data_IF_323272830452
#
_entry.id   IF_323272830452
#
_cell.length_a   1.000
_cell.length_b   1.000
_cell.length_c   1.000
_cell.angle_alpha   90.00
_cell.angle_beta   90.00
_cell.angle_gamma   90.00
#
_symmetry.space_group_name_H-M   'P 1'
#
loop_
_entity.id
_entity.type
_entity.pdbx_description
1 polymer ?
#
# COMPACT_ATOMS: atom_id res chain seq x y z
N UNK A 1 31.38 10.27 17.42
CA UNK A 1 29.74 10.96 17.54
C UNK A 1 28.88 10.12 17.27
N UNK A 2 28.83 8.62 17.71
CA UNK A 2 27.82 7.85 17.74
C UNK A 2 27.20 7.51 18.80
N UNK A 3 27.09 8.53 19.79
CA UNK A 3 26.61 8.43 21.29
C UNK A 3 24.91 8.44 21.23
N UNK A 4 24.08 8.47 20.16
CA UNK A 4 22.74 8.51 20.18
C UNK A 4 21.77 7.63 18.90
N UNK A 5 21.84 6.80 18.45
CA UNK A 5 20.74 6.27 17.68
C UNK A 5 20.48 6.90 16.73
N UNK A 6 20.34 6.55 15.14
CA UNK A 6 19.89 7.18 14.07
C UNK A 6 18.25 8.08 14.43
N UNK A 7 17.33 7.72 15.27
CA UNK A 7 15.84 7.93 15.31
C UNK A 7 16.03 9.41 16.66
N UNK A 8 16.81 8.76 17.77
CA UNK A 8 17.27 9.83 18.55
C UNK A 8 18.01 11.23 17.92
N UNK A 9 18.90 11.12 16.92
CA UNK A 9 19.26 11.53 16.18
C UNK A 9 18.76 12.77 15.50
N UNK A 10 17.34 12.37 14.98
CA UNK A 10 16.06 13.17 14.03
C UNK A 10 15.25 13.83 15.03
N UNK A 11 15.68 13.27 16.20
CA UNK A 11 14.69 14.50 17.27
C UNK A 11 15.54 16.17 17.76
N UNK A 12 15.28 16.83 17.01
CA UNK A 12 15.92 18.80 17.10
C UNK A 12 15.74 18.90 18.96
N UNK A 13 16.63 19.46 19.32
CA UNK A 13 16.88 20.31 20.54
C UNK A 13 16.19 19.17 21.69
N UNK A 14 17.01 18.01 20.87
CA UNK A 14 16.87 16.67 22.11
C UNK A 14 17.47 16.47 23.53
N UNK A 15 18.58 17.75 24.23
CA UNK A 15 18.98 17.84 24.99
C UNK A 15 17.93 18.90 26.35
N UNK A 16 16.75 19.33 25.70
CA UNK A 16 15.64 20.31 26.13
C UNK A 16 14.53 18.75 26.76
N UNK A 17 14.74 17.48 26.03
CA UNK A 17 13.56 16.51 26.58
C UNK A 17 14.60 15.54 27.83
N UNK A 18 13.04 15.11 28.19
CA UNK A 18 12.95 14.30 29.16
C UNK A 18 13.78 12.95 28.26
N UNK A 19 14.52 12.01 29.23
CA UNK A 19 14.69 11.29 28.52
C UNK A 19 13.68 9.94 28.42
N UNK A 20 12.75 9.48 29.07
CA UNK A 20 11.22 8.91 29.23
C UNK A 20 11.03 9.46 27.58
N UNK A 21 10.69 11.13 27.45
CA UNK A 21 9.87 11.08 26.42
C UNK A 21 10.50 11.33 24.88
N UNK A 22 12.01 11.30 25.05
CA UNK A 22 12.77 11.29 23.73
C UNK A 22 12.61 9.52 23.38
N UNK A 23 13.01 8.58 24.52
CA UNK A 23 12.52 6.98 23.84
C UNK A 23 11.20 6.80 23.23
N UNK A 24 10.40 7.94 24.06
CA UNK A 24 8.54 7.09 23.10
C UNK A 24 8.70 8.42 21.56
N UNK A 25 9.48 9.01 21.64
CA UNK A 25 9.59 10.38 20.33
C UNK A 25 10.04 9.12 18.93
N UNK A 26 11.68 9.25 19.96
CA UNK A 26 12.72 7.74 18.62
C UNK A 26 11.51 6.69 18.41
N UNK A 27 11.38 5.73 19.22
CA UNK A 27 10.21 4.67 18.78
C UNK A 27 8.78 5.45 18.01
N UNK A 28 8.38 6.24 18.53
CA UNK A 28 7.42 6.70 17.51
C UNK A 28 7.76 7.02 15.75
N UNK A 29 8.77 7.58 15.65
CA UNK A 29 9.45 7.79 14.50
C UNK A 29 9.54 6.52 13.83
N UNK A 30 9.80 5.02 14.15
CA UNK A 30 9.79 4.58 13.69
C UNK A 30 8.48 3.62 13.40
N UNK A 31 7.26 3.88 13.83
CA UNK A 31 6.13 3.75 13.66
C UNK A 31 5.28 4.69 12.71
N UNK A 32 5.76 5.88 11.96
CA UNK A 32 5.86 6.87 11.03
C UNK A 32 4.73 5.96 9.90
N UNK A 33 3.60 5.82 9.98
CA UNK A 33 3.14 5.83 8.57
C UNK A 33 3.58 7.02 7.08
N UNK A 34 3.90 6.39 5.96
CA UNK A 34 4.04 7.16 5.23
C UNK A 34 2.45 7.49 4.41
N UNK A 35 2.96 8.86 4.06
CA UNK A 35 2.06 10.12 3.84
C UNK A 35 2.25 10.27 2.40
N UNK A 36 0.88 10.27 1.38
CA UNK A 36 0.97 10.24 0.49
C UNK A 36 1.26 11.82 -0.03
N UNK A 37 1.43 12.84 0.71
CA UNK A 37 2.42 14.17 0.70
C UNK A 37 3.13 14.36 1.41
N UNK A 38 4.00 13.08 1.99
CA UNK A 38 4.86 14.01 2.98
C UNK A 38 5.51 15.59 2.79
N UNK A 39 6.34 15.95 3.89
CA UNK A 39 6.84 17.62 3.91
C UNK A 39 8.25 17.18 4.91
N UNK A 40 9.21 18.05 4.25
CA UNK A 40 10.18 18.18 4.86
C UNK A 40 10.18 18.98 6.65
N UNK A 41 10.44 18.26 7.46
CA UNK A 41 10.21 19.17 8.56
C UNK A 41 10.51 20.28 8.61
N UNK A 42 9.75 21.49 8.98
CA UNK A 42 10.80 23.11 9.31
C UNK A 42 11.92 22.87 10.00
N UNK A 43 11.89 22.53 11.19
CA UNK A 43 13.05 22.18 12.14
C UNK A 43 13.72 20.74 11.84
N UNK A 44 15.12 20.85 11.45
CA UNK A 44 15.97 19.65 11.16
C UNK A 44 17.09 19.37 11.96
N UNK A 45 17.65 18.00 12.28
CA UNK A 45 19.04 18.01 12.63
C UNK A 45 20.00 18.13 11.59
N UNK A 46 20.17 18.30 10.26
CA UNK A 46 20.38 17.36 9.14
C UNK A 46 21.05 16.14 9.26
N UNK A 47 20.24 15.08 10.43
CA UNK A 47 20.31 14.06 9.77
C UNK A 47 19.40 13.51 8.63
N UNK A 48 18.35 14.33 8.40
CA UNK A 48 17.35 13.82 7.58
C UNK A 48 18.01 13.24 6.09
N UNK A 49 18.74 14.54 5.87
CA UNK A 49 19.68 13.61 4.37
C UNK A 49 20.00 12.74 4.49
N UNK A 50 21.08 12.35 4.99
CA UNK A 50 21.94 11.31 5.45
C UNK A 50 21.17 9.92 5.98
N UNK A 51 20.02 9.94 6.22
CA UNK A 51 19.24 8.84 6.76
C UNK A 51 18.32 8.63 5.07
N UNK A 52 18.01 9.81 4.52
CA UNK A 52 17.22 9.45 3.30
C UNK A 52 18.04 8.95 2.10
N UNK A 53 19.40 9.44 1.88
CA UNK A 53 20.50 8.98 1.34
C UNK A 53 20.78 7.24 1.38
N UNK A 54 21.14 6.68 2.86
CA UNK A 54 21.74 5.79 3.06
C UNK A 54 20.44 4.40 3.63
N UNK A 55 19.47 4.96 3.63
CA UNK A 55 18.65 4.36 3.35
C UNK A 55 18.52 3.02 1.97
N UNK A 56 19.04 3.36 1.10
CA UNK A 56 18.56 3.10 -0.49
C UNK A 56 17.34 2.97 -0.67
N UNK A 57 16.62 4.18 0.40
CA UNK A 57 15.13 4.44 -0.65
C UNK A 57 15.12 5.10 -1.54
N UNK A 58 15.96 5.82 -1.71
CA UNK A 58 16.07 6.81 -2.56
C UNK A 58 16.94 6.48 -3.54
N UNK A 59 16.93 7.46 -5.36
CA UNK A 59 17.92 6.66 -6.04
C UNK A 59 18.73 8.00 -6.80
N UNK A 60 19.90 7.76 -6.58
CA UNK A 60 21.11 8.57 -6.57
C UNK A 60 21.81 8.19 -8.19
N UNK A 61 22.23 9.25 -8.52
CA UNK A 61 23.02 8.71 -10.00
C UNK A 61 24.20 8.78 -9.84
N UNK A 62 24.40 7.52 -10.41
CA UNK A 62 25.60 6.53 -9.71
C UNK A 62 27.22 7.35 -10.83
N UNK A 63 26.43 8.24 -11.90
CA UNK A 63 27.81 8.87 -12.70
C UNK A 63 27.07 10.25 -12.99
N UNK A 64 27.95 11.18 -13.25
CA UNK A 64 27.27 13.00 -13.84
C UNK A 64 26.66 12.54 -15.07
N UNK A 65 25.72 13.26 -15.66
CA UNK A 65 25.06 13.01 -16.83
C UNK A 65 24.08 14.40 -17.38
N UNK A 66 23.25 14.36 -18.23
CA UNK A 66 22.14 14.80 -18.54
C UNK A 66 20.80 14.02 -18.51
N UNK A 67 19.53 14.53 -18.29
CA UNK A 67 18.70 13.52 -17.72
C UNK A 67 17.87 13.79 -19.53
N UNK A 68 18.22 12.62 -19.87
CA UNK A 68 17.69 11.71 -21.49
C UNK A 68 15.93 12.12 -21.80
N UNK A 69 15.54 11.56 -20.60
CA UNK A 69 13.95 11.09 -20.20
C UNK A 69 13.78 10.66 -19.15
N UNK A 70 12.41 11.40 -18.44
CA UNK A 70 11.64 11.04 -17.40
C UNK A 70 10.45 10.54 -18.03
N UNK A 71 10.06 9.40 -16.93
CA UNK A 71 8.82 8.98 -17.07
C UNK A 71 8.19 8.52 -15.47
N UNK A 72 7.05 7.83 -15.20
CA UNK A 72 6.57 7.53 -14.05
C UNK A 72 7.03 6.41 -13.21
N UNK A 73 8.22 5.38 -14.70
CA UNK A 73 8.24 4.60 -13.84
C UNK A 73 10.02 4.59 -13.86
N UNK A 74 10.46 5.38 -14.80
CA UNK A 74 12.01 5.19 -15.39
C UNK A 74 12.55 6.60 -15.70
N UNK A 75 13.62 7.06 -15.32
CA UNK A 75 14.68 8.15 -15.66
C UNK A 75 15.67 7.54 -16.42
N UNK A 76 15.98 8.19 -17.51
CA UNK A 76 17.15 7.95 -18.08
C UNK A 76 18.20 8.70 -18.39
N UNK A 77 19.17 8.32 -17.85
CA UNK A 77 20.50 9.73 -17.91
C UNK A 77 21.71 9.26 -18.91
N UNK A 78 21.82 10.68 -20.00
CA UNK A 78 22.66 10.38 -20.76
C UNK A 78 24.21 10.71 -19.93
N UNK A 79 25.19 9.57 -19.48
CA UNK A 79 26.29 10.00 -18.83
C UNK A 79 27.47 11.16 -19.90
N UNK A 80 28.42 11.51 -19.31
CA UNK A 80 28.95 12.22 -20.03
C UNK A 80 30.49 11.35 -20.73
N UNK A 81 30.92 10.44 -20.24
CA UNK A 81 31.03 9.17 -21.32
C UNK A 81 30.16 8.62 -22.69
N UNK A 82 29.07 9.01 -22.76
CA UNK A 82 28.15 9.32 -24.37
C UNK A 82 26.97 7.52 -23.62
N UNK A 83 27.46 7.37 -22.44
CA UNK A 83 26.24 5.92 -22.36
C UNK A 83 24.91 6.14 -22.07
N UNK A 84 23.89 5.29 -21.93
CA UNK A 84 22.60 6.23 -21.33
C UNK A 84 22.32 4.75 -20.22
N UNK A 85 21.89 5.42 -18.97
CA UNK A 85 21.79 4.38 -18.07
C UNK A 85 20.47 4.24 -17.76
N UNK A 86 19.63 3.20 -17.33
CA UNK A 86 18.36 3.42 -17.11
C UNK A 86 17.81 3.36 -15.52
N UNK A 87 17.43 3.99 -14.70
CA UNK A 87 17.17 3.74 -13.45
C UNK A 87 15.67 3.52 -13.17
N UNK A 88 14.84 2.37 -12.71
CA UNK A 88 14.22 1.77 -13.14
C UNK A 88 13.22 1.98 -11.49
N UNK A 89 12.04 2.79 -11.15
CA UNK A 89 11.71 3.77 -10.03
C UNK A 89 10.24 2.08 -9.21
N UNK A 90 10.64 1.61 -8.53
CA UNK A 90 9.53 0.73 -7.72
C UNK A 90 8.02 1.63 -7.80
N UNK A 91 7.23 1.49 -8.39
CA UNK A 91 5.55 1.85 -8.04
C UNK A 91 4.55 0.49 -7.73
N UNK A 92 3.85 1.79 -6.83
CA UNK A 92 2.60 0.95 -5.58
C UNK A 92 3.37 -0.73 -4.79
N UNK A 93 4.59 -0.96 -4.58
CA UNK A 93 4.62 -1.94 -4.13
C UNK A 93 4.37 -2.10 -2.65
N UNK A 94 4.08 -2.99 -2.24
CA UNK A 94 3.36 -3.05 -0.82
C UNK A 94 5.34 -3.80 0.07
N UNK A 95 5.03 -2.81 0.88
CA UNK A 95 5.81 -2.97 2.28
C UNK A 95 5.38 -4.01 3.00
N UNK A 96 6.72 -4.63 4.00
CA UNK A 96 6.11 -5.93 4.99
C UNK A 96 4.71 -5.29 6.16
N UNK A 97 4.51 -4.01 6.08
CA UNK A 97 3.69 -3.21 6.68
C UNK A 97 2.44 -2.78 6.25
N UNK A 98 2.12 -3.74 5.12
CA UNK A 98 1.37 -3.15 3.76
C UNK A 98 1.14 -1.43 3.56
N UNK A 99 2.31 -0.70 4.08
CA UNK A 99 1.98 0.24 3.67
C UNK A 99 2.71 0.18 1.46
N UNK A 100 2.71 1.55 1.45
CA UNK A 100 2.77 1.95 0.05
C UNK A 100 4.74 2.07 -0.46
N UNK A 101 4.97 1.31 -1.39
CA UNK A 101 5.88 1.65 -1.78
C UNK A 101 6.02 2.50 -2.88
N UNK A 102 6.60 3.95 -3.54
CA UNK A 102 5.99 4.41 -4.60
C UNK A 102 7.43 5.49 -4.67
N UNK A 103 7.99 5.41 -6.17
CA UNK A 103 9.43 6.25 -5.97
C UNK A 103 8.62 7.27 -6.62
N UNK A 104 9.05 8.62 -7.17
CA UNK A 104 8.77 9.72 -7.92
C UNK A 104 9.91 9.97 -8.43
N UNK A 105 9.99 10.80 -9.76
CA UNK A 105 10.93 11.39 -10.31
C UNK A 105 11.60 12.96 -9.46
N UNK A 106 12.79 13.39 -8.67
CA UNK A 106 12.88 14.48 -8.15
C UNK A 106 13.15 15.25 -9.68
N UNK A 107 13.69 14.92 -10.84
CA UNK A 107 14.54 16.01 -11.85
C UNK A 107 13.36 15.88 -12.81
N UNK A 108 13.98 16.64 -13.82
CA UNK A 108 12.73 16.98 -15.44
C UNK A 108 14.36 16.58 -16.47
N UNK A 109 13.54 16.47 -17.42
CA UNK A 109 13.88 16.35 -18.48
C UNK A 109 15.09 17.49 -18.96
N UNK A 110 16.11 16.96 -19.44
CA UNK A 110 17.66 17.79 -19.68
C UNK A 110 17.79 18.91 -18.56
N UNK A 111 17.87 18.56 -17.60
CA UNK A 111 18.57 18.77 -16.16
C UNK A 111 19.90 17.65 -16.00
N UNK A 112 21.07 18.44 -15.40
CA UNK A 112 22.15 17.91 -15.68
C UNK A 112 22.13 17.86 -14.00
N UNK A 113 22.66 16.46 -14.23
CA UNK A 113 22.92 16.23 -12.64
C UNK A 113 24.36 15.40 -12.36
N UNK A 114 25.03 15.58 -11.03
CA UNK A 114 26.07 15.17 -10.52
C UNK A 114 26.24 13.39 -10.09
N UNK A 115 27.38 12.75 -10.20
CA UNK A 115 27.19 11.89 -8.96
C UNK A 115 27.08 11.94 -7.98
N UNK A 116 26.18 11.44 -7.12
CA UNK A 116 25.30 11.19 -6.14
C UNK A 116 24.46 12.69 -5.91
N UNK A 117 23.78 13.08 -6.83
CA UNK A 117 22.54 13.67 -6.83
C UNK A 117 21.25 12.79 -6.89
N UNK A 118 20.38 12.95 -6.33
CA UNK A 118 18.89 12.37 -5.43
C UNK A 118 18.17 12.73 -6.94
N UNK A 119 17.76 11.36 -7.69
CA UNK A 119 17.32 11.54 -8.74
C UNK A 119 15.31 11.36 -8.94
N UNK A 120 15.66 10.39 -7.40
CA UNK A 120 14.29 10.21 -7.26
C UNK A 120 14.06 9.86 -6.04
N UNK A 121 12.75 10.68 -5.16
CA UNK A 121 12.78 10.17 -4.12
C UNK A 121 11.36 8.73 -4.12
N UNK A 122 11.39 8.18 -2.19
CA UNK A 122 10.79 7.42 -1.87
C UNK A 122 9.26 7.74 -1.09
N UNK A 123 9.06 7.24 -0.51
CA UNK A 123 8.18 7.03 0.39
C UNK A 123 8.92 7.59 1.70
N UNK A 124 8.22 8.34 2.14
CA UNK A 124 8.49 9.71 3.81
C UNK A 124 9.48 9.68 3.04
N UNK A 125 10.31 10.12 2.35
CA UNK A 125 11.00 11.19 1.62
C UNK A 125 10.65 12.94 0.78
N UNK A 126 11.40 13.62 0.91
CA UNK A 126 10.60 14.73 -0.28
C UNK A 126 12.23 15.44 -0.19
N UNK A 127 12.30 15.83 -1.59
CA UNK A 127 13.62 16.50 -1.80
C UNK A 127 14.85 16.07 -1.49
N UNK A 128 15.10 14.37 -1.23
CA UNK A 128 16.27 13.98 -0.78
C UNK A 128 16.42 14.20 0.74
N UNK A 129 15.03 14.61 1.36
CA UNK A 129 15.36 14.54 2.96
C UNK A 129 14.02 13.49 3.70
N UNK A 130 14.62 12.85 4.52
CA UNK A 130 13.98 12.26 5.29
C UNK A 130 12.70 13.23 5.34
N UNK A 131 11.31 12.47 4.87
CA UNK A 131 9.79 13.37 5.87
C UNK A 131 8.69 12.22 6.17
N UNK A 132 8.92 12.66 7.51
CA UNK A 132 8.04 11.42 8.33
C UNK A 132 6.65 11.67 8.22
N UNK A 133 6.38 13.05 8.00
CA UNK A 133 4.85 13.68 8.43
C UNK A 133 4.83 15.37 7.54
N UNK A 134 3.90 16.03 8.66
CA UNK A 134 3.26 16.92 7.92
C UNK A 134 3.54 18.08 8.56
N UNK A 135 4.21 19.52 8.64
CA UNK A 135 4.25 21.09 9.16
C UNK A 135 2.23 21.19 9.34
N UNK A 136 2.07 21.54 10.76
CA UNK A 136 0.81 21.90 10.72
C UNK A 136 0.62 22.72 11.92
N UNK A 137 0.08 24.21 11.74
CA UNK A 137 -0.28 25.22 12.77
C UNK A 137 -1.13 24.33 14.01
N UNK A 138 -0.56 24.43 14.97
CA UNK A 138 -1.24 23.96 16.46
C UNK A 138 -1.41 24.95 17.39
N UNK A 139 -2.43 25.24 17.91
CA UNK A 139 -3.07 25.87 18.80
C UNK A 139 -3.09 25.13 19.81
N UNK A 140 -2.65 25.91 21.19
CA UNK A 140 -2.95 24.80 22.62
C UNK A 140 -3.79 26.24 23.40
N UNK A 141 -4.99 25.47 23.87
CA UNK A 141 -5.92 25.75 24.06
C UNK A 141 -6.97 24.04 24.51
N UNK A 142 -7.98 24.79 25.76
CA UNK A 142 -9.36 23.86 25.83
C UNK A 142 -10.15 24.03 25.28
N UNK A 143 -10.80 23.06 24.09
CA UNK A 143 -11.86 23.15 23.54
C UNK A 143 -13.02 22.03 23.76
N UNK A 144 -13.87 22.42 24.48
CA UNK A 144 -14.52 21.88 25.40
C UNK A 144 -14.98 20.59 25.64
N UNK A 145 -13.92 20.14 25.98
CA UNK A 145 -13.30 18.91 26.53
C UNK A 145 -12.78 17.66 25.60
N UNK A 146 -12.69 18.24 24.25
CA UNK A 146 -12.67 17.38 23.38
C UNK A 146 -10.92 16.82 22.75
N UNK A 147 -10.44 17.67 23.80
CA UNK A 147 -8.78 17.47 24.06
C UNK A 147 -8.30 16.80 25.14
N UNK A 148 -9.22 16.77 26.26
CA UNK A 148 -8.68 15.90 27.48
C UNK A 148 -8.12 15.14 27.34
N UNK A 149 -7.43 14.66 27.88
CA UNK A 149 -6.17 13.81 28.35
C UNK A 149 -5.40 13.25 26.73
N UNK A 150 -4.36 14.24 26.69
CA UNK A 150 -3.92 14.43 25.23
C UNK A 150 -4.57 13.80 23.70
N UNK A 151 -6.16 14.10 23.72
CA UNK A 151 -6.82 14.29 22.38
C UNK A 151 -6.61 14.94 21.48
N UNK A 152 -6.88 15.03 20.33
CA UNK A 152 -6.34 16.24 19.60
C UNK A 152 -7.81 16.11 18.71
N UNK A 153 -7.63 17.61 18.37
CA UNK A 153 -8.83 18.23 17.22
C UNK A 153 -8.27 18.26 16.09
N UNK A 154 -8.77 17.56 14.62
CA UNK A 154 -7.93 18.26 13.56
C UNK A 154 -9.21 19.15 12.75
N UNK A 155 -8.79 19.98 12.06
CA UNK A 155 -9.71 20.86 10.91
C UNK A 155 -9.92 20.14 9.77
N UNK A 156 -11.20 19.83 9.45
CA UNK A 156 -11.46 18.95 8.57
C UNK A 156 -10.68 19.23 7.32
N UNK A 157 -10.02 20.79 7.12
CA UNK A 157 -9.87 21.51 5.96
C UNK A 157 -8.02 20.65 5.97
N UNK A 158 -7.41 20.03 6.95
CA UNK A 158 -6.54 19.15 6.59
C UNK A 158 -7.01 17.63 5.86
N UNK A 159 -8.17 17.09 6.48
CA UNK A 159 -8.48 15.68 6.07
C UNK A 159 -8.99 16.28 4.41
N UNK A 160 -9.48 17.45 3.94
CA UNK A 160 -9.71 17.41 2.40
C UNK A 160 -8.57 17.72 1.56
N UNK A 161 -7.12 18.45 2.06
CA UNK A 161 -6.32 19.14 1.45
C UNK A 161 -5.27 17.76 1.45
N UNK A 162 -5.90 16.39 1.94
CA UNK A 162 -5.00 15.26 2.31
C UNK A 162 -3.73 15.16 3.16
N UNK A 163 -4.04 15.68 4.04
CA UNK A 163 -2.34 15.94 4.60
C UNK A 163 -1.84 15.28 5.03
N UNK A 164 -2.53 14.02 5.86
CA UNK A 164 -2.42 12.78 6.66
C UNK A 164 -2.84 11.53 6.18
N UNK A 165 -3.12 11.66 4.52
CA UNK A 165 -3.72 10.56 3.95
C UNK A 165 -2.23 9.64 2.92
N UNK A 166 -2.73 8.27 3.61
CA UNK A 166 -2.02 7.01 3.31
C UNK A 166 -2.31 6.19 2.43
N UNK A 167 -1.83 5.33 1.80
CA UNK A 167 -2.15 4.52 1.07
C UNK A 167 -1.37 3.17 1.09
N UNK A 168 -2.43 2.22 1.83
CA UNK A 168 -2.23 0.48 2.11
C UNK A 168 -2.67 -0.49 1.02
N UNK A 169 -1.67 -1.04 0.43
CA UNK A 169 -1.54 -2.18 -0.09
C UNK A 169 -1.84 -3.21 0.27
N UNK A 170 -3.00 -4.18 0.18
CA UNK A 170 -3.26 -5.37 1.12
C UNK A 170 -3.56 -6.79 -0.14
N UNK A 171 -2.88 -7.64 0.44
CA UNK A 171 -2.76 -8.55 -0.43
C UNK A 171 -4.00 -9.74 -0.44
N UNK A 172 -4.57 -9.83 -1.47
CA UNK A 172 -5.65 -11.04 -1.35
C UNK A 172 -5.47 -12.52 -2.22
N UNK A 173 -5.06 -13.65 -1.41
CA UNK A 173 -4.61 -15.07 -2.34
C UNK A 173 -6.03 -16.01 -2.22
N UNK A 174 -5.95 -16.56 -3.62
CA UNK A 174 -6.53 -17.97 -3.83
C UNK A 174 -5.79 -19.03 -4.00
N UNK A 175 -5.98 -20.07 -4.02
CA UNK A 175 -5.29 -21.02 -4.43
C UNK A 175 -6.31 -21.61 -4.93
N UNK A 176 -6.42 -22.84 -6.13
CA UNK A 176 -7.02 -23.72 -6.30
C UNK A 176 -6.46 -24.93 -6.21
N UNK A 177 -6.98 -25.74 -5.66
CA UNK A 177 -6.53 -27.39 -5.34
C UNK A 177 -6.86 -28.51 -5.54
N UNK A 178 -6.31 -29.56 -6.56
CA UNK A 178 -6.79 -30.76 -6.21
C UNK A 178 -7.57 -31.14 -5.44
N UNK A 179 -9.00 -31.40 -5.35
CA UNK A 179 -9.48 -32.70 -4.51
C UNK A 179 -10.10 -33.68 -4.41
N UNK A 180 -10.59 -34.74 -3.66
CA UNK A 180 -10.89 -35.80 -4.12
C UNK A 180 -11.76 -35.56 -4.64
N UNK A 181 -13.00 -34.84 -5.15
CA UNK A 181 -14.02 -34.36 -5.63
C UNK A 181 -14.12 -33.81 -7.02
N UNK A 182 -12.16 -33.93 -7.36
CA UNK A 182 -12.19 -33.45 -8.65
C UNK A 182 -11.43 -31.62 -8.24
N UNK A 183 -10.22 -31.33 -9.09
CA UNK A 183 -9.90 -30.10 -9.22
C UNK A 183 -10.60 -28.73 -9.24
N UNK A 184 -10.31 -28.14 -8.18
CA UNK A 184 -11.32 -26.60 -8.17
C UNK A 184 -10.41 -25.47 -9.37
N UNK A 185 -11.50 -25.34 -10.10
CA UNK A 185 -11.13 -24.28 -11.12
C UNK A 185 -11.28 -22.50 -10.73
N UNK A 186 -10.05 -21.87 -11.36
CA UNK A 186 -10.69 -20.45 -11.29
C UNK A 186 -11.15 -20.03 -12.92
N UNK A 187 -12.24 -19.55 -13.36
CA UNK A 187 -13.14 -19.34 -14.22
C UNK A 187 -13.97 -18.08 -13.82
N UNK A 188 -14.66 -17.28 -14.80
CA UNK A 188 -15.42 -16.52 -14.90
C UNK A 188 -17.04 -16.96 -15.13
N UNK A 189 -17.25 -18.28 -15.29
CA UNK A 189 -18.35 -18.88 -15.39
C UNK A 189 -18.43 -19.71 -13.78
N UNK A 190 -19.16 -18.69 -13.14
CA UNK A 190 -19.54 -18.84 -11.65
C UNK A 190 -21.39 -19.01 -11.35
N UNK A 191 -21.86 -20.12 -10.91
CA UNK A 191 -23.06 -20.57 -10.60
C UNK A 191 -23.98 -19.37 -10.17
N UNK A 192 -24.95 -18.59 -10.17
CA UNK A 192 -25.73 -18.07 -9.43
C UNK A 192 -25.17 -16.45 -9.46
N UNK A 193 -24.29 -15.91 -10.29
CA UNK A 193 -24.19 -14.78 -10.34
C UNK A 193 -24.20 -14.03 -11.48
N UNK A 194 -25.06 -12.55 -11.20
CA UNK A 194 -25.24 -11.76 -12.45
C UNK A 194 -24.02 -11.01 -13.06
N UNK A 195 -24.22 -10.93 -14.40
CA UNK A 195 -23.17 -10.17 -15.41
C UNK A 195 -22.86 -8.90 -14.71
N UNK A 196 -23.45 -8.13 -13.94
CA UNK A 196 -22.92 -6.90 -13.31
C UNK A 196 -22.04 -7.28 -12.29
N UNK A 197 -21.81 -8.01 -11.50
CA UNK A 197 -20.92 -8.87 -10.85
C UNK A 197 -19.46 -9.13 -11.16
N UNK A 198 -19.57 -9.59 -12.70
CA UNK A 198 -18.59 -10.24 -13.62
C UNK A 198 -18.16 -8.87 -14.11
N UNK A 199 -17.99 -7.90 -14.86
CA UNK A 199 -17.87 -6.72 -15.51
C UNK A 199 -16.33 -6.78 -15.16
N UNK A 200 -15.78 -6.70 -14.20
CA UNK A 200 -14.15 -6.11 -14.41
C UNK A 200 -13.24 -7.33 -14.18
N UNK A 201 -14.20 -8.81 -14.43
CA UNK A 201 -12.98 -9.93 -14.55
C UNK A 201 -12.76 -10.11 -15.68
N UNK A 202 -11.40 -10.36 -16.26
CA UNK A 202 -11.19 -11.04 -17.93
C UNK A 202 -11.63 -12.36 -17.78
N UNK A 203 -11.60 -13.02 -19.31
CA UNK A 203 -12.00 -14.42 -19.83
C UNK A 203 -11.21 -14.98 -18.83
N UNK A 204 -10.36 -15.43 -17.90
CA UNK A 204 -10.05 -16.19 -17.18
C UNK A 204 -10.80 -16.30 -15.44
N UNK A 205 -11.51 -15.26 -15.31
CA UNK A 205 -12.26 -15.16 -13.84
C UNK A 205 -11.42 -14.16 -12.83
N UNK A 206 -10.68 -13.80 -13.62
CA UNK A 206 -9.37 -12.56 -12.67
C UNK A 206 -9.89 -11.49 -13.22
N UNK A 207 -9.66 -10.50 -11.70
CA UNK A 207 -10.05 -9.09 -11.92
C UNK A 207 -8.96 -7.87 -12.41
N UNK A 208 -9.55 -7.11 -13.39
CA UNK A 208 -8.53 -6.36 -13.72
C UNK A 208 -7.43 -5.66 -13.56
N UNK A 209 -6.50 -5.10 -13.46
CA UNK A 209 -5.49 -4.12 -12.73
C UNK A 209 -6.30 -2.45 -13.23
N UNK A 210 -6.19 -1.86 -12.22
CA UNK A 210 -6.93 -0.38 -12.24
C UNK A 210 -8.90 -0.77 -11.85
N UNK A 211 -9.61 -1.62 -11.60
CA UNK A 211 -10.68 -1.99 -11.25
C UNK A 211 -10.83 -1.04 -9.74
N UNK A 212 -11.99 -1.09 -9.60
CA UNK A 212 -12.48 -0.20 -8.12
C UNK A 212 -13.04 -1.20 -7.87
N UNK A 213 -13.21 -1.49 -6.95
CA UNK A 213 -13.74 -2.96 -5.73
C UNK A 213 -13.84 -2.68 -4.68
N UNK A 214 -15.51 -2.78 -3.93
CA UNK A 214 -16.43 -2.81 -2.89
C UNK A 214 -16.70 -3.87 -2.09
N UNK A 215 -16.39 -4.00 -0.91
CA UNK A 215 -17.19 -5.17 -0.38
C UNK A 215 -17.92 -5.89 -0.70
N UNK A 216 -17.44 -7.60 -0.80
CA UNK A 216 -18.11 -8.67 -1.55
C UNK A 216 -17.73 -8.54 -2.69
N UNK A 217 -17.41 -7.52 -3.88
CA UNK A 217 -16.93 -8.08 -5.27
C UNK A 217 -16.11 -8.95 -5.30
N UNK A 218 -16.41 -9.79 -6.54
CA UNK A 218 -15.66 -10.84 -6.84
C UNK A 218 -13.72 -10.11 -7.44
N UNK A 219 -13.17 -10.55 -6.50
CA UNK A 219 -11.68 -10.84 -7.07
C UNK A 219 -11.17 -12.00 -7.95
N UNK A 220 -11.45 -13.14 -7.47
CA UNK A 220 -10.93 -13.87 -8.32
C UNK A 220 -12.12 -15.28 -8.49
N UNK A 221 -12.82 -15.45 -9.65
CA UNK A 221 -14.14 -16.55 -9.55
C UNK A 221 -13.58 -17.56 -9.37
N UNK A 222 -14.03 -18.92 -8.62
CA UNK A 222 -13.37 -20.10 -8.51
C UNK A 222 -14.87 -20.89 -8.19
N UNK A 223 -14.74 -22.42 -8.73
CA UNK A 223 -16.06 -22.54 -8.55
C UNK A 223 -15.04 -24.21 -7.52
N UNK A 224 -15.44 -24.69 -6.87
CA UNK A 224 -15.52 -26.65 -5.83
C UNK A 224 -16.39 -26.92 -6.54
N UNK A 225 -15.90 -28.53 -7.22
CA UNK A 225 -16.55 -29.54 -7.01
C UNK A 225 -17.52 -29.92 -5.76
N UNK A 226 -19.18 -30.51 -6.12
CA UNK A 226 -19.76 -30.86 -4.81
C UNK A 226 -19.98 -32.03 -4.68
N UNK A 227 -19.42 -32.67 -3.66
CA UNK A 227 -20.01 -34.24 -3.19
C UNK A 227 -21.68 -34.22 -3.28
N UNK A 228 -21.84 -35.28 -4.01
CA UNK A 228 -23.46 -35.99 -4.28
C UNK A 228 -23.88 -35.72 -2.58
N UNK A 229 -23.51 -35.60 -1.26
CA UNK A 229 -24.22 -35.25 -0.53
C UNK A 229 -24.76 -34.08 -0.16
N UNK A 230 -24.56 -33.42 -0.81
CA UNK A 230 -24.07 -31.53 -0.39
C UNK A 230 -25.70 -30.92 -0.76
N UNK A 231 -26.24 -31.86 -2.04
CA UNK A 231 -27.35 -31.78 -2.53
C UNK A 231 -28.67 -31.31 -1.88
N UNK A 232 -28.77 -29.77 -1.66
CA UNK A 232 -29.98 -29.58 -0.91
C UNK A 232 -31.74 -30.52 -1.46
N UNK A 233 -32.98 -30.37 -0.77
CA UNK A 233 -33.77 -31.15 -1.44
C UNK A 233 -34.29 -30.45 -2.52
N UNK A 234 -34.32 -29.44 -2.58
CA UNK A 234 -34.78 -28.40 -3.46
C UNK A 234 -33.99 -28.63 -4.50
N UNK A 235 -32.35 -28.91 -4.88
CA UNK A 235 -31.67 -28.99 -5.81
C UNK A 235 -31.90 -30.37 -6.30
N UNK A 236 -32.31 -31.17 -5.54
CA UNK A 236 -32.34 -32.46 -6.12
C UNK A 236 -33.76 -32.51 -6.55
N UNK A 237 -34.67 -32.07 -6.50
CA UNK A 237 -36.30 -31.71 -7.54
C UNK A 237 -36.25 -30.91 -8.54
N UNK A 238 -35.13 -30.03 -8.85
CA UNK A 238 -34.75 -28.98 -9.68
C UNK A 238 -33.98 -30.25 -10.99
N UNK A 239 -33.34 -30.75 -10.24
CA UNK A 239 -32.87 -31.56 -11.26
C UNK A 239 -33.52 -32.62 -11.65
N UNK A 240 -34.39 -33.22 -10.89
CA UNK A 240 -35.29 -34.00 -11.55
C UNK A 240 -36.02 -33.46 -12.72
N UNK A 241 -36.83 -32.54 -12.52
CA UNK A 241 -37.60 -31.65 -13.29
C UNK A 241 -37.27 -30.94 -14.16
N UNK A 242 -35.89 -30.02 -14.44
CA UNK A 242 -35.57 -29.71 -15.56
C UNK A 242 -34.40 -30.44 -16.06
N UNK A 243 -34.26 -31.18 -15.90
CA UNK A 243 -32.80 -32.69 -17.02
C UNK A 243 -31.49 -31.63 -16.85
N UNK A 244 -30.39 -31.44 -15.72
CA UNK A 244 -29.25 -31.85 -16.24
C UNK A 244 -28.66 -30.57 -16.87
N UNK A 245 -28.65 -28.90 -15.98
CA UNK A 245 -27.84 -28.39 -16.25
C UNK A 245 -27.36 -27.33 -14.64
N UNK A 246 -27.67 -27.85 -13.79
CA UNK A 246 -26.79 -27.55 -12.43
C UNK A 246 -25.63 -27.84 -12.40
N UNK A 247 -24.66 -27.32 -12.58
CA UNK A 247 -23.22 -27.82 -12.23
C UNK A 247 -23.11 -28.06 -10.88
N UNK A 248 -22.55 -29.34 -10.52
CA UNK A 248 -22.13 -29.69 -9.66
C UNK A 248 -21.36 -29.03 -8.98
N UNK A 249 -21.11 -28.03 -9.17
CA UNK A 249 -19.80 -26.79 -8.75
C UNK A 249 -20.44 -25.74 -7.19
N UNK A 250 -19.91 -25.41 -6.44
CA UNK A 250 -20.31 -24.39 -5.49
C UNK A 250 -19.13 -23.22 -5.70
N UNK A 251 -19.77 -22.18 -5.86
CA UNK A 251 -19.34 -20.98 -5.50
C UNK A 251 -18.09 -20.67 -4.26
N UNK A 252 -17.04 -20.80 -4.47
CA UNK A 252 -15.72 -20.52 -3.87
C UNK A 252 -14.83 -19.40 -3.85
N UNK A 253 -15.54 -18.55 -5.02
CA UNK A 253 -14.64 -17.67 -5.26
C UNK A 253 -14.48 -16.27 -3.93
N UNK A 254 -12.80 -15.94 -4.54
CA UNK A 254 -12.64 -14.50 -3.39
C UNK A 254 -13.30 -13.44 -3.92
N UNK A 255 -13.89 -13.24 -2.89
CA UNK A 255 -14.42 -11.65 -2.69
C UNK A 255 -14.06 -11.00 -2.10
N UNK A 256 -13.44 -9.40 -1.91
CA UNK A 256 -13.15 -7.71 -1.22
C UNK A 256 -14.39 -8.10 0.24
N UNK A 257 -13.19 -8.50 1.13
CA UNK A 257 -13.85 -8.57 2.77
C UNK A 257 -14.73 -7.39 3.11
N UNK A 258 -15.53 -7.21 4.12
CA UNK A 258 -16.30 -6.44 4.54
C UNK A 258 -15.74 -5.45 5.42
N UNK A 259 -15.93 -4.34 5.21
CA UNK A 259 -15.55 -2.84 5.17
C UNK A 259 -13.96 -2.39 4.85
N UNK A 260 -13.64 -3.52 3.69
CA UNK A 260 -12.53 -3.01 2.77
C UNK A 260 -13.37 -2.47 0.99
N UNK A 261 -12.22 -1.62 0.62
CA UNK A 261 -12.75 -1.16 -0.72
C UNK A 261 -11.20 -0.62 -1.20
N UNK A 262 -10.97 -0.82 -2.40
CA UNK A 262 -9.94 -0.04 -3.20
C UNK A 262 -9.96 -0.18 -4.88
N UNK A 263 -8.70 -0.20 -5.07
CA UNK A 263 -8.30 -0.08 -6.78
C UNK A 263 -6.96 -1.09 -7.05
N UNK A 264 -7.48 -2.14 -7.51
CA UNK A 264 -6.40 -3.39 -8.28
C UNK A 264 -5.30 -2.63 -8.51
N UNK A 265 -4.20 -2.75 -8.10
CA UNK A 265 -2.38 -2.23 -8.72
C UNK A 265 -1.99 -3.38 -9.13
N UNK A 266 -1.90 -4.48 -8.53
CA UNK A 266 -1.30 -5.77 -8.99
C UNK A 266 -2.06 -6.92 -9.15
N UNK A 267 -1.67 -8.03 -10.21
CA UNK A 267 -2.22 -9.00 -10.36
C UNK A 267 -1.30 -10.20 -10.75
N UNK A 268 -1.38 -11.12 -9.91
CA UNK A 268 0.24 -12.42 -10.22
C UNK A 268 -0.74 -13.33 -9.90
N UNK A 269 -0.33 -14.14 -11.25
CA UNK A 269 -0.98 -15.51 -11.31
C UNK A 269 0.66 -16.18 -11.62
N UNK A 270 0.25 -17.71 -10.49
CA UNK A 270 1.51 -18.55 -10.73
C UNK A 270 0.60 -19.85 -10.67
N UNK A 271 0.92 -20.45 -11.82
CA UNK A 271 1.06 -21.62 -11.88
C UNK A 271 1.68 -22.84 -11.93
N UNK A 272 1.77 -24.23 -11.80
CA UNK A 272 2.77 -25.05 -11.47
C UNK A 272 3.51 -25.31 -12.35
N UNK A 273 3.16 -25.27 -13.70
CA UNK A 273 4.04 -25.20 -15.08
C UNK A 273 5.25 -24.13 -14.74
N UNK A 274 4.85 -23.03 -14.65
CA UNK A 274 5.77 -22.44 -14.05
C UNK A 274 6.90 -22.08 -13.01
N UNK A 275 6.27 -22.76 -12.07
CA UNK A 275 6.64 -22.30 -10.63
C UNK A 275 6.65 -23.50 -9.73
N UNK A 276 7.49 -23.87 -10.00
CA UNK A 276 7.66 -25.45 -8.62
C UNK A 276 7.43 -25.41 -7.43
N UNK A 277 7.66 -24.18 -6.81
CA UNK A 277 7.65 -23.76 -5.53
C UNK A 277 6.27 -23.75 -4.88
N UNK A 278 4.93 -23.87 -6.08
CA UNK A 278 3.99 -23.92 -4.86
C UNK A 278 3.33 -25.18 -4.15
N UNK A 279 3.22 -24.99 -2.97
CA UNK A 279 2.47 -26.11 -2.09
C UNK A 279 2.17 -27.35 -2.67
N UNK A 280 2.17 -28.41 -2.15
CA UNK A 280 1.46 -29.89 -3.18
C UNK A 280 0.26 -29.90 -3.18
N UNK A 281 -0.26 -30.36 -4.06
CA UNK A 281 -1.86 -30.16 -4.50
C UNK A 281 -2.31 -29.02 -4.89
N UNK A 282 -1.32 -27.88 -5.16
CA UNK A 282 -1.77 -26.66 -5.23
C UNK A 282 -1.52 -26.07 -6.93
N UNK A 283 -2.41 -26.54 -7.63
CA UNK A 283 -2.27 -26.06 -9.18
C UNK A 283 -2.13 -24.78 -9.97
N UNK A 284 -2.53 -24.17 -9.50
CA UNK A 284 -3.30 -22.25 -9.59
C UNK A 284 -3.09 -21.24 -8.17
N UNK A 285 -2.74 -20.39 -8.16
CA UNK A 285 -2.33 -19.50 -7.54
C UNK A 285 -2.45 -18.09 -7.78
N UNK A 286 -3.50 -17.54 -7.24
CA UNK A 286 -3.66 -16.52 -7.82
C UNK A 286 -3.34 -15.18 -6.71
N UNK A 287 -2.93 -14.08 -6.83
CA UNK A 287 -2.72 -13.35 -6.05
C UNK A 287 -3.13 -11.98 -6.45
N UNK A 288 -4.16 -10.91 -5.49
CA UNK A 288 -4.60 -9.75 -5.88
C UNK A 288 -3.89 -8.58 -4.89
N UNK A 289 -3.44 -7.45 -5.47
CA UNK A 289 -2.93 -6.39 -4.27
C UNK A 289 -4.22 -5.55 -4.78
N UNK A 290 -4.80 -5.06 -3.88
CA UNK A 290 -5.78 -4.19 -3.64
C UNK A 290 -5.18 -2.65 -2.61
N UNK A 291 -5.10 -1.47 -3.31
CA UNK A 291 -4.64 -0.44 -3.00
C UNK A 291 -5.94 0.01 -2.06
N UNK A 292 -5.58 0.77 -0.92
CA UNK A 292 -6.78 1.72 -0.13
C UNK A 292 -6.35 2.48 0.38
N UNK A 293 -6.88 3.92 0.19
CA UNK A 293 -6.66 5.29 0.28
C UNK A 293 -6.93 5.74 1.94
N UNK A 294 -6.59 5.52 3.05
CA UNK A 294 -6.55 5.66 4.04
C UNK A 294 -6.91 7.45 4.69
N UNK A 295 -7.40 7.96 4.93
CA UNK A 295 -7.93 9.79 5.40
C UNK A 295 -7.84 9.58 6.42
N UNK A 296 -7.41 10.41 7.54
CA UNK A 296 -7.80 10.88 8.87
C UNK A 296 -8.73 10.83 9.45
N UNK A 297 -8.85 9.95 10.66
CA UNK A 297 -10.15 9.87 11.22
C UNK A 297 -10.07 9.92 12.48
N UNK A 298 -10.97 10.13 13.32
CA UNK A 298 -11.42 9.91 14.95
C UNK A 298 -11.09 8.29 14.99
N UNK A 299 -9.89 8.45 15.86
CA UNK A 299 -9.63 6.88 16.46
C UNK A 299 -8.30 6.69 16.15
N UNK A 300 -7.49 7.99 14.66
CA UNK A 300 -6.23 7.47 14.53
C UNK A 300 -4.45 8.59 15.38
N UNK A 301 -4.35 7.65 16.10
CA UNK A 301 -2.94 8.04 17.06
C UNK A 301 -2.09 8.95 15.74
N UNK A 302 -1.59 10.27 16.56
CA UNK A 302 -0.65 11.36 16.41
C UNK A 302 0.38 11.54 16.84
N UNK A 303 1.87 12.05 16.94
CA UNK A 303 2.55 12.44 17.93
C UNK A 303 3.31 13.37 17.16
N UNK A 304 4.33 13.90 17.92
CA UNK A 304 5.50 14.89 17.18
C UNK A 304 6.95 13.86 17.82
N UNK A 305 8.01 14.65 17.55
CA UNK A 305 8.86 14.21 17.71
C UNK A 305 9.57 13.64 19.00
N UNK A 306 9.13 14.47 20.19
CA UNK A 306 9.28 14.82 21.23
C UNK A 306 8.38 13.64 22.29
N UNK A 307 7.97 12.86 21.80
CA UNK A 307 7.35 11.62 22.56
C UNK A 307 5.87 12.35 23.26
N UNK A 308 4.83 13.45 22.28
CA UNK A 308 3.73 14.41 22.91
C UNK A 308 3.10 13.49 21.22
N UNK A 309 2.66 12.49 22.30
CA UNK A 309 1.04 11.08 21.49
C UNK A 309 -0.17 12.12 21.73
N UNK A 310 -0.65 11.50 21.22
CA UNK A 310 -2.79 11.81 21.16
C UNK A 310 -3.28 11.18 20.15
N UNK A 311 -4.77 10.84 20.13
CA UNK A 311 -5.51 10.26 19.16
C UNK A 311 -6.39 11.45 19.11
N UNK A 312 -6.79 11.57 18.00
CA UNK A 312 -7.69 12.11 17.15
C UNK A 312 -9.15 12.26 18.08
N UNK A 313 -9.39 12.75 18.20
CA UNK A 313 -10.99 13.29 19.09
C UNK A 313 -12.45 13.21 17.84
N UNK A 314 -12.18 14.46 17.59
CA UNK A 314 -13.11 15.07 16.61
C UNK A 314 -12.31 15.17 15.14
N UNK A 315 -12.86 15.61 14.15
CA UNK A 315 -12.57 16.50 12.86
C UNK A 315 -13.35 17.32 12.84
N UNK A 316 -13.29 18.92 12.67
CA UNK A 316 -13.69 20.09 12.99
C UNK A 316 -13.98 20.78 11.78
N UNK A 317 -14.67 21.38 11.86
CA UNK A 317 -13.88 22.97 10.27
C UNK A 317 -13.59 23.64 10.40
#
# INVERSE_FOLDING_TARGET
HQIVGISAALIPFLEHDDANRALMGSNMMAQAVPLLRPEIPLVSTGMEYSAALDSGQVIVAEKEGEVASVTGSQIIIREKDGGMRNYQMQKYQRSNQSTCIDQRPAVVKGQIVGKGDIIADSSSTDAGELALGQNAVVAFLSWEGGNFEDAILVSERMVQDDRFTSVHVEKHEVEARDTKLGAEEITRDIPNVGEDALKDLDENGIIRIGAEVEPNDILVGKITPKGEKELTPEERLLRAIFGEKSRDVKDTSLRMPHGERGKVVDVKVFTREENSDLKAGVDMMVRVSVAQRRKITSGDKMAGRHGNKGVVSRIVP
#
